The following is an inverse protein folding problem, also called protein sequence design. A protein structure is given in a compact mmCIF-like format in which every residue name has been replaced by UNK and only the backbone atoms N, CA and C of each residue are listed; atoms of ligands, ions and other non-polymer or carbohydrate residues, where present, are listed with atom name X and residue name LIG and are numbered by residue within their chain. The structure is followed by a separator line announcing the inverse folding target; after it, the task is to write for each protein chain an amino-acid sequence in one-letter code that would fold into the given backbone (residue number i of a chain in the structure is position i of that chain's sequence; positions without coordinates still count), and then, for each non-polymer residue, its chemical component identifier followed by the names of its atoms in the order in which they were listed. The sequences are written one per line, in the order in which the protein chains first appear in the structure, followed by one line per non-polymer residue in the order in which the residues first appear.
data_IF_863925210083
#
_entry.id   IF_863925210083
#
_cell.length_a   1.000
_cell.length_b   1.000
_cell.length_c   1.000
_cell.angle_alpha   90.00
_cell.angle_beta   90.00
_cell.angle_gamma   90.00
#
_symmetry.space_group_name_H-M   'P 1'
#
loop_
_entity.id
_entity.type
_entity.pdbx_description
1 polymer ?
#
# COMPACT_ATOMS: atom_id res chain seq x y z
N UNK A 1 -38.98 -31.02 34.11
CA UNK A 1 -38.61 -31.20 32.58
C UNK A 1 -37.85 -29.69 32.63
N UNK A 2 -37.09 -29.25 32.36
CA UNK A 2 -35.89 -28.04 32.61
C UNK A 2 -35.17 -28.22 31.84
N UNK A 3 -35.65 -27.16 30.21
CA UNK A 3 -35.87 -26.79 28.91
C UNK A 3 -34.58 -26.12 29.34
N UNK A 4 -32.79 -26.35 29.17
CA UNK A 4 -32.00 -25.20 29.28
C UNK A 4 -31.93 -24.92 27.54
N UNK A 5 -32.16 -23.49 27.59
CA UNK A 5 -32.20 -22.75 26.51
C UNK A 5 -30.56 -22.61 26.55
N UNK A 6 -29.45 -23.38 25.51
CA UNK A 6 -28.22 -22.91 25.39
C UNK A 6 -28.11 -21.46 24.26
N UNK A 7 -27.97 -20.80 24.59
CA UNK A 7 -27.63 -19.40 23.59
C UNK A 7 -26.53 -19.75 22.96
N UNK A 8 -26.33 -20.13 21.72
CA UNK A 8 -25.14 -20.31 20.71
C UNK A 8 -24.75 -18.49 20.28
N UNK A 9 -24.02 -18.05 21.06
CA UNK A 9 -22.92 -16.67 20.98
C UNK A 9 -22.37 -17.32 19.35
N UNK A 10 -22.63 -16.85 18.20
CA UNK A 10 -21.93 -16.85 17.22
C UNK A 10 -20.78 -15.26 17.04
N UNK A 11 -19.84 -15.65 17.94
CA UNK A 11 -18.53 -14.72 17.33
C UNK A 11 -18.29 -14.64 15.77
N UNK A 12 -18.83 -13.98 15.29
CA UNK A 12 -18.64 -13.28 13.73
C UNK A 12 -17.19 -12.61 13.96
N UNK A 13 -15.97 -13.29 13.85
CA UNK A 13 -14.61 -12.74 13.60
C UNK A 13 -14.40 -12.24 12.13
N UNK A 14 -14.93 -10.91 11.82
CA UNK A 14 -14.52 -10.59 10.67
C UNK A 14 -13.20 -10.23 10.89
N UNK A 15 -12.35 -11.07 10.07
CA UNK A 15 -11.09 -10.68 9.67
C UNK A 15 -10.97 -9.64 8.57
N UNK A 16 -10.20 -8.40 8.92
CA UNK A 16 -10.07 -7.23 8.67
C UNK A 16 -9.27 -7.94 7.59
N UNK A 17 -8.99 -7.55 6.18
CA UNK A 17 -7.50 -7.12 5.66
C UNK A 17 -6.61 -7.02 5.76
N UNK A 18 -5.19 -7.72 5.75
CA UNK A 18 -3.76 -6.92 6.38
C UNK A 18 -3.77 -5.98 5.65
N UNK A 19 -4.33 -5.46 4.57
CA UNK A 19 -3.95 -3.70 3.78
C UNK A 19 -5.11 -3.30 4.37
N UNK A 20 -6.35 -3.26 5.31
CA UNK A 20 -6.94 -2.48 5.54
C UNK A 20 -6.55 -2.28 7.07
N UNK A 21 -5.75 -3.06 7.93
CA UNK A 21 -5.29 -2.95 9.21
C UNK A 21 -3.79 -2.33 8.93
N UNK A 22 -3.52 -2.50 7.72
CA UNK A 22 -2.14 -1.18 7.91
C UNK A 22 -2.45 -0.20 7.63
N UNK A 23 -3.62 0.32 6.53
CA UNK A 23 -3.89 1.41 6.31
C UNK A 23 -4.48 2.39 7.68
N UNK A 24 -5.18 1.54 8.67
CA UNK A 24 -6.15 1.69 10.01
C UNK A 24 -4.40 2.10 10.91
N UNK A 25 -3.54 1.41 10.93
CA UNK A 25 -2.40 1.72 11.75
C UNK A 25 -1.67 3.60 11.20
N UNK A 26 -1.61 2.88 9.76
CA UNK A 26 -1.26 4.63 9.23
C UNK A 26 -2.11 5.75 9.50
N UNK A 27 -3.40 5.43 9.77
CA UNK A 27 -4.00 6.44 10.23
C UNK A 27 -4.06 6.81 11.41
N UNK A 28 -3.63 6.30 12.44
CA UNK A 28 -3.31 6.65 13.40
C UNK A 28 -1.58 7.60 14.18
N UNK A 29 -1.10 7.22 13.21
CA UNK A 29 0.23 7.79 12.77
C UNK A 29 -0.38 9.14 12.52
N UNK A 30 -0.64 9.58 11.20
CA UNK A 30 -1.10 10.49 10.54
C UNK A 30 -1.88 11.71 11.77
N UNK A 31 -2.69 10.73 12.56
CA UNK A 31 -3.91 12.02 13.22
C UNK A 31 -2.85 12.46 14.54
N UNK A 32 -1.80 11.80 15.02
CA UNK A 32 -0.73 12.45 15.90
C UNK A 32 -0.36 13.53 15.58
N UNK A 33 -0.43 13.92 14.41
CA UNK A 33 0.39 15.01 14.02
C UNK A 33 -0.89 15.89 12.84
N UNK A 34 -1.86 15.33 12.60
CA UNK A 34 -3.18 15.83 11.90
C UNK A 34 -4.30 15.28 12.64
N UNK A 35 -4.57 16.03 12.92
CA UNK A 35 -6.10 15.19 14.51
C UNK A 35 -7.38 15.56 13.50
N UNK A 36 -7.19 16.38 12.16
CA UNK A 36 -8.44 16.54 10.99
C UNK A 36 -8.31 15.54 10.15
N UNK A 37 -7.82 14.69 10.48
CA UNK A 37 -7.39 13.60 9.39
C UNK A 37 -8.30 13.01 8.97
N UNK A 38 -9.34 12.90 8.33
CA UNK A 38 -9.87 12.21 7.66
C UNK A 38 -9.97 11.04 7.07
N UNK A 39 -9.36 10.77 6.04
CA UNK A 39 -8.82 9.57 4.73
C UNK A 39 -7.55 10.19 4.26
N UNK A 40 -6.97 9.10 3.76
CA UNK A 40 -5.90 8.39 2.23
C UNK A 40 -6.73 9.04 1.36
N UNK A 41 -6.04 9.72 0.18
CA UNK A 41 -6.62 10.24 -1.10
C UNK A 41 -6.37 9.16 -2.21
N UNK A 42 -6.40 9.00 -3.02
CA UNK A 42 -6.09 8.05 -3.97
C UNK A 42 -4.93 8.75 -5.34
N UNK A 43 -5.72 9.89 -5.25
CA UNK A 43 -4.90 11.37 -6.28
C UNK A 43 -3.94 11.65 -5.85
N UNK A 44 -3.92 12.37 -4.64
CA UNK A 44 -2.09 12.34 -3.49
C UNK A 44 -1.91 11.12 -4.55
N UNK A 45 -1.90 9.79 -3.74
CA UNK A 45 -1.49 8.51 -4.08
C UNK A 45 -0.96 8.65 -5.11
N UNK A 46 -1.64 8.82 -6.45
CA UNK A 46 -1.10 8.98 -8.02
C UNK A 46 0.07 9.89 -7.98
N UNK A 47 -0.10 10.95 -7.65
CA UNK A 47 0.53 11.98 -7.86
C UNK A 47 2.06 11.76 -7.42
N UNK A 48 1.70 11.12 -6.48
CA UNK A 48 3.18 10.66 -5.78
C UNK A 48 3.68 9.60 -6.50
N UNK A 49 3.13 8.72 -7.13
CA UNK A 49 3.29 7.15 -8.07
C UNK A 49 3.99 7.65 -9.04
N UNK A 50 3.46 8.66 -9.96
CA UNK A 50 4.10 9.41 -11.08
C UNK A 50 5.11 10.34 -11.27
N UNK A 51 5.43 10.95 -9.62
CA UNK A 51 6.42 12.21 -9.87
C UNK A 51 7.75 12.00 -10.25
N UNK A 52 8.57 12.07 -11.08
CA UNK A 52 9.78 12.09 -11.60
C UNK A 52 10.80 13.20 -10.23
N UNK A 53 11.77 12.01 -10.10
CA UNK A 53 12.78 12.42 -8.68
C UNK A 53 14.10 12.10 -9.44
N UNK A 54 15.42 12.35 -9.36
CA UNK A 54 16.38 12.32 -9.09
C UNK A 54 16.78 11.11 -7.94
N UNK A 55 16.07 10.00 -8.26
CA UNK A 55 16.33 8.70 -7.55
C UNK A 55 18.01 8.65 -6.78
N UNK A 56 17.97 7.04 -6.17
CA UNK A 56 19.03 6.48 -6.02
C UNK A 56 19.74 6.26 -7.54
N UNK A 57 20.99 6.05 -7.12
CA UNK A 57 21.97 6.41 -8.15
C UNK A 57 22.51 7.10 -9.35
N UNK A 58 21.78 8.27 -8.79
CA UNK A 58 21.50 9.55 -9.50
C UNK A 58 21.08 9.60 -11.06
N UNK A 59 19.54 8.61 -10.80
CA UNK A 59 19.16 8.63 -11.93
C UNK A 59 17.87 9.11 -11.97
N UNK A 60 17.18 9.90 -12.89
CA UNK A 60 15.62 10.43 -12.29
C UNK A 60 14.79 9.09 -12.85
N UNK A 61 13.63 8.94 -11.97
CA UNK A 61 12.84 7.83 -12.16
C UNK A 61 11.93 8.26 -10.95
N UNK A 62 10.80 7.67 -11.28
CA UNK A 62 9.29 7.41 -10.43
C UNK A 62 8.72 6.07 -9.89
N UNK A 63 8.07 5.53 -9.69
CA UNK A 63 7.29 4.14 -9.33
C UNK A 63 7.09 3.64 -10.05
N UNK A 64 6.13 4.51 -11.72
CA UNK A 64 6.38 3.95 -12.87
C UNK A 64 7.53 3.50 -13.99
N UNK A 65 8.64 3.89 -13.13
CA UNK A 65 9.73 3.86 -14.01
C UNK A 65 9.64 2.08 -13.84
N UNK A 66 9.44 1.38 -12.66
CA UNK A 66 9.36 0.13 -12.27
C UNK A 66 8.36 -0.98 -12.42
N UNK A 67 7.21 -0.08 -12.17
CA UNK A 67 5.52 -0.79 -11.89
C UNK A 67 4.82 -0.34 -13.21
N UNK A 68 5.19 0.63 -14.15
CA UNK A 68 4.89 0.53 -15.40
C UNK A 68 3.40 1.98 -14.89
N UNK A 69 2.19 2.16 -15.95
CA UNK A 69 1.59 3.37 -15.74
C UNK A 69 0.25 2.09 -15.72
N UNK A 70 0.11 0.43 -15.85
CA UNK A 70 -0.79 -0.08 -15.72
C UNK A 70 -0.69 -1.24 -14.84
N UNK A 71 -1.24 -1.05 -13.87
CA UNK A 71 -1.03 -1.66 -12.87
C UNK A 71 -1.60 -2.87 -12.91
N UNK A 72 -2.03 -3.08 -13.70
CA UNK A 72 -2.77 -5.01 -13.65
C UNK A 72 -1.93 -5.76 -14.94
N UNK A 73 -0.37 -4.87 -15.47
CA UNK A 73 -0.15 -5.73 -16.01
C UNK A 73 1.70 -5.95 -14.83
N UNK A 74 2.41 -7.12 -15.86
CA UNK A 74 3.44 -7.09 -15.28
C UNK A 74 5.07 -5.45 -15.71
N UNK A 75 5.27 -5.72 -15.25
CA UNK A 75 6.14 -4.34 -15.81
C UNK A 75 7.69 -5.21 -15.45
N UNK A 76 8.73 -4.57 -15.21
CA UNK A 76 10.33 -4.71 -14.88
C UNK A 76 11.34 -3.87 -14.05
N UNK A 77 11.69 -4.16 -13.11
CA UNK A 77 12.65 -3.15 -12.31
C UNK A 77 13.54 -2.51 -13.83
N UNK A 78 13.49 -0.67 -12.91
CA UNK A 78 14.25 -0.45 -14.15
C UNK A 78 15.79 -0.01 -14.29
N UNK A 79 16.20 -0.76 -12.84
CA UNK A 79 17.95 -0.74 -12.76
C UNK A 79 18.49 -2.56 -13.18
N UNK A 80 17.61 -3.34 -13.15
CA UNK A 80 18.21 -4.80 -12.84
C UNK A 80 16.79 -6.10 -14.05
N UNK A 81 16.29 -5.10 -15.21
CA UNK A 81 15.15 -5.85 -16.26
C UNK A 81 14.74 -6.75 -15.57
N UNK A 82 14.34 -7.40 -14.07
CA UNK A 82 14.05 -8.57 -13.08
C UNK A 82 12.28 -7.88 -13.31
N UNK A 83 11.48 -8.99 -13.78
CA UNK A 83 10.20 -8.80 -14.14
C UNK A 83 9.63 -8.76 -12.68
N UNK A 84 8.42 -8.02 -12.75
CA UNK A 84 8.14 -7.62 -11.60
C UNK A 84 6.47 -7.75 -11.95
N UNK A 85 5.72 -8.80 -11.03
CA UNK A 85 4.61 -9.36 -10.97
C UNK A 85 3.46 -8.37 -11.59
N UNK A 86 2.15 -7.92 -11.71
CA UNK A 86 1.06 -7.09 -11.37
C UNK A 86 1.47 -6.47 -9.74
N UNK A 87 0.91 -5.36 -9.94
CA UNK A 87 0.89 -4.10 -8.46
C UNK A 87 -0.37 -4.61 -8.06
N UNK A 88 -1.50 -4.33 -8.89
CA UNK A 88 -2.65 -4.02 -8.63
C UNK A 88 -3.01 -5.88 -7.95
N UNK A 89 -3.87 -5.57 -6.82
CA UNK A 89 -4.13 -7.02 -6.28
C UNK A 89 -5.44 -7.17 -6.72
N UNK A 90 -6.63 -6.60 -7.85
CA UNK A 90 -7.32 -6.70 -8.43
C UNK A 90 -6.36 -7.71 -9.79
N UNK A 91 -4.83 -8.08 -10.38
CA UNK A 91 -4.94 -8.39 -11.29
C UNK A 91 -3.81 -9.58 -10.72
N UNK A 92 -3.51 -9.34 -8.96
CA UNK A 92 -2.58 -9.89 -8.54
C UNK A 92 -3.22 -10.22 -6.82
N UNK A 93 -3.99 -11.22 -6.92
CA UNK A 93 -4.59 -11.35 -5.32
C UNK A 93 -3.61 -11.73 -3.96
N UNK A 94 -2.40 -11.64 -4.47
CA UNK A 94 -1.52 -12.05 -3.48
C UNK A 94 -0.73 -10.80 -3.20
N UNK A 95 -1.06 -9.76 -3.79
CA UNK A 95 -0.36 -8.13 -3.35
C UNK A 95 -1.06 -8.13 -1.89
N UNK A 96 -0.49 -7.46 -1.34
CA UNK A 96 -1.25 -6.93 -0.11
C UNK A 96 -1.71 -7.81 0.93
N UNK A 97 -1.17 -9.28 1.23
CA UNK A 97 -1.60 -9.97 1.98
C UNK A 97 -0.80 -10.12 3.02
N UNK A 98 0.51 -9.91 3.02
CA UNK A 98 1.68 -10.04 4.13
C UNK A 98 2.41 -8.33 4.71
N UNK A 99 2.18 -8.13 5.84
CA UNK A 99 2.51 -6.91 6.22
C UNK A 99 4.41 -6.29 6.11
N UNK A 100 5.08 -7.39 6.50
CA UNK A 100 6.49 -7.41 6.45
C UNK A 100 6.71 -6.90 5.14
N UNK A 101 5.87 -7.68 4.04
CA UNK A 101 6.63 -7.12 2.44
C UNK A 101 6.07 -5.65 2.25
N UNK A 102 4.99 -5.17 2.76
CA UNK A 102 4.04 -3.70 2.16
C UNK A 102 5.44 -3.07 3.06
N UNK A 103 5.57 -3.11 4.30
CA UNK A 103 6.15 -2.72 4.85
C UNK A 103 8.09 -2.47 3.94
N UNK A 104 8.45 -3.64 3.67
CA UNK A 104 9.93 -3.81 3.28
C UNK A 104 9.66 -2.90 2.12
N UNK A 105 8.84 -3.10 1.30
CA UNK A 105 9.04 -2.58 -0.24
C UNK A 105 8.47 -1.28 -0.53
N UNK A 106 7.27 -0.80 0.69
CA UNK A 106 6.87 0.69 0.62
C UNK A 106 8.17 1.47 1.23
N UNK A 107 9.08 0.88 2.37
CA UNK A 107 10.20 1.82 2.43
C UNK A 107 11.37 1.59 1.46
N UNK A 108 11.20 0.73 0.69
CA UNK A 108 12.63 0.33 -0.43
C UNK A 108 11.85 1.37 -1.56
N UNK A 109 11.36 1.20 -2.01
CA UNK A 109 10.59 1.86 -2.92
C UNK A 109 10.68 3.76 -2.73
N UNK A 110 10.30 3.89 -1.85
CA UNK A 110 10.19 5.79 -1.44
C UNK A 110 12.00 5.77 -1.32
N UNK A 111 13.08 4.71 -0.60
CA UNK A 111 14.19 5.13 -0.99
C UNK A 111 14.42 5.16 -1.91
N UNK A 112 14.50 4.21 -2.91
CA UNK A 112 14.92 4.44 -4.43
C UNK A 112 14.10 5.94 -5.10
N UNK A 113 13.53 5.98 -4.88
CA UNK A 113 12.85 7.18 -6.08
C UNK A 113 13.19 8.55 -5.30
N UNK A 114 12.21 8.49 -3.68
CA UNK A 114 12.37 9.53 -3.35
C UNK A 114 14.10 10.08 -2.33
N UNK A 115 14.66 9.03 -1.94
CA UNK A 115 16.22 8.83 -1.18
C UNK A 115 15.64 9.21 0.00
N UNK A 116 14.48 8.75 0.55
CA UNK A 116 14.21 9.05 1.95
C UNK A 116 13.05 8.02 2.28
N UNK A 117 12.41 7.71 3.54
CA UNK A 117 11.24 7.03 3.48
C UNK A 117 9.56 8.08 3.31
N UNK A 118 9.24 7.04 3.60
CA UNK A 118 7.40 8.38 2.73
C UNK A 118 6.98 8.31 4.16
N UNK A 119 6.12 9.45 4.22
CA UNK A 119 5.53 9.30 5.56
C UNK A 119 4.48 8.76 5.57
N UNK A 120 3.98 8.57 6.48
CA UNK A 120 2.37 7.73 6.82
C UNK A 120 1.60 8.11 5.68
N UNK A 121 1.29 9.53 5.84
CA UNK A 121 0.42 10.10 4.70
C UNK A 121 0.45 9.79 3.47
N UNK A 122 2.14 10.05 2.50
CA UNK A 122 2.06 9.31 1.86
C UNK A 122 2.15 8.23 1.20
N UNK A 123 2.00 6.93 2.56
CA UNK A 123 2.12 5.44 2.30
C UNK A 123 0.93 5.27 2.07
N UNK A 124 -0.09 5.72 3.01
CA UNK A 124 -1.42 5.44 2.92
C UNK A 124 -2.02 6.36 1.79
N UNK A 125 -1.75 7.35 1.29
CA UNK A 125 -2.18 7.67 -0.34
C UNK A 125 -1.64 6.71 -1.21
N UNK A 126 -0.32 6.78 -1.44
CA UNK A 126 -0.06 5.36 -2.42
C UNK A 126 -0.76 4.02 -2.47
N UNK A 127 -0.62 3.57 -1.04
CA UNK A 127 -1.46 2.15 -1.15
C UNK A 127 -3.01 2.43 -1.98
N UNK A 128 -3.29 3.19 -0.89
CA UNK A 128 -5.11 3.75 -1.55
C UNK A 128 -4.68 3.58 -2.59
N UNK A 129 -3.87 4.51 -3.80
CA UNK A 129 -3.60 4.51 -5.03
C UNK A 129 -3.85 3.34 -5.81
N UNK A 130 -2.79 2.18 -5.26
CA UNK A 130 -2.53 1.02 -5.84
C UNK A 130 -4.02 0.12 -5.57
N UNK A 131 -4.58 0.11 -5.00
CA UNK A 131 -5.26 -0.99 -4.32
C UNK A 131 -6.74 -0.58 -4.99
N UNK A 132 -7.27 0.59 -5.95
CA UNK A 132 -8.00 1.09 -6.53
C UNK A 132 -8.06 1.09 -7.95
N UNK A 133 -6.82 0.73 -8.71
CA UNK A 133 -6.35 0.50 -9.74
C UNK A 133 -6.75 -0.76 -10.12
#
# INVERSE_FOLDING_TARGET
MKILLLTALLLNLCFGSVVDDYLNSLKQEVLKENPNFTSFDASRGEKIFTSNHIGKKGKEISCTSCHGTDLNKSSENFFTGKVIEPLSPKANPKRFTDLAEIEKWIKRNFNDVYNREGTALEKGDVITYIINK
#
